data_IF_304642011104
#
_entry.id   IF_304642011104
#
_cell.length_a   1.000
_cell.length_b   1.000
_cell.length_c   1.000
_cell.angle_alpha   90.00
_cell.angle_beta   90.00
_cell.angle_gamma   90.00
#
_symmetry.space_group_name_H-M   'P 1'
#
loop_
_entity.id
_entity.type
_entity.pdbx_description
1 polymer ?
#
# COMPACT_ATOMS: atom_id res chain seq x y z
N UNK A 1 -47.02 -18.79 3.26
CA UNK A 1 -46.13 -18.61 2.21
C UNK A 1 -46.16 -18.02 1.01
N UNK A 2 -45.68 -16.51 0.63
CA UNK A 2 -45.71 -16.72 -0.39
C UNK A 2 -44.73 -15.71 -0.77
N UNK A 3 -43.53 -16.70 -1.77
CA UNK A 3 -42.34 -16.36 -2.26
C UNK A 3 -42.68 -15.11 -3.44
N UNK A 4 -42.24 -13.96 -3.31
CA UNK A 4 -42.07 -13.90 -4.80
C UNK A 4 -41.85 -11.99 -5.34
N UNK A 5 -40.29 -12.30 -5.57
CA UNK A 5 -39.91 -11.29 -6.63
C UNK A 5 -39.76 -9.59 -6.06
N UNK A 6 -38.88 -9.03 -5.47
CA UNK A 6 -38.38 -7.44 -5.60
C UNK A 6 -37.51 -7.54 -6.81
N UNK A 7 -38.03 -6.78 -8.04
CA UNK A 7 -36.97 -6.57 -8.88
C UNK A 7 -36.82 -5.15 -9.16
N UNK A 8 -36.14 -4.39 -8.53
CA UNK A 8 -35.71 -3.13 -8.87
C UNK A 8 -36.23 -1.84 -9.14
N UNK A 9 -35.85 -1.15 -8.73
CA UNK A 9 -35.71 0.10 -9.16
C UNK A 9 -34.49 1.29 -8.59
N UNK A 10 -33.69 1.59 -9.42
CA UNK A 10 -32.45 2.26 -9.86
C UNK A 10 -33.23 3.61 -9.33
N UNK A 11 -32.39 4.61 -8.10
CA UNK A 11 -32.65 5.84 -7.82
C UNK A 11 -30.81 6.35 -7.46
N UNK A 12 -30.00 5.95 -8.29
CA UNK A 12 -29.52 7.51 -9.24
C UNK A 12 -28.74 7.67 -8.18
N UNK A 13 -27.48 7.64 -8.83
CA UNK A 13 -25.73 8.58 -8.69
C UNK A 13 -25.37 9.21 -7.48
N UNK A 14 -24.52 8.39 -7.17
CA UNK A 14 -23.02 8.31 -6.55
C UNK A 14 -22.10 7.82 -7.26
N UNK A 15 -21.49 8.49 -8.11
CA UNK A 15 -20.53 8.23 -8.67
C UNK A 15 -19.26 8.16 -7.42
N UNK A 16 -19.30 7.32 -6.64
CA UNK A 16 -18.19 6.83 -6.02
C UNK A 16 -17.50 5.80 -6.82
N UNK A 17 -16.49 6.88 -8.01
CA UNK A 17 -15.40 5.80 -8.59
C UNK A 17 -14.75 4.92 -7.42
N UNK A 18 -15.22 3.46 -7.12
CA UNK A 18 -14.09 2.90 -6.50
C UNK A 18 -13.08 3.23 -7.29
N UNK A 19 -12.48 3.89 -6.49
CA UNK A 19 -10.58 3.92 -6.96
C UNK A 19 -10.44 2.54 -6.23
N UNK A 20 -10.84 1.29 -7.33
CA UNK A 20 -9.77 0.82 -7.85
C UNK A 20 -8.60 0.97 -8.39
N UNK A 21 -7.50 1.69 -7.30
CA UNK A 21 -6.02 1.87 -7.32
C UNK A 21 -5.67 0.37 -8.00
N UNK A 22 -5.67 0.10 -9.31
CA UNK A 22 -5.00 -0.88 -9.49
C UNK A 22 -3.69 -1.13 -8.76
N UNK A 23 -3.79 -2.24 -7.88
CA UNK A 23 -2.77 -2.71 -7.19
C UNK A 23 -1.45 -2.99 -7.53
N UNK A 24 -1.11 -2.38 -7.90
CA UNK A 24 0.19 -2.73 -9.03
C UNK A 24 1.20 -3.71 -8.34
N UNK A 25 0.65 -4.82 -9.42
CA UNK A 25 1.49 -6.37 -8.94
C UNK A 25 2.93 -5.75 -8.36
N UNK A 26 3.46 -5.55 -7.23
CA UNK A 26 4.66 -5.70 -6.67
C UNK A 26 5.02 -6.79 -6.50
N UNK A 27 6.43 -6.80 -6.60
CA UNK A 27 7.03 -7.90 -5.54
C UNK A 27 6.75 -7.79 -4.28
N UNK A 28 6.58 -9.15 -3.62
CA UNK A 28 6.77 -9.65 -2.03
C UNK A 28 7.58 -9.07 -1.37
N UNK A 29 9.02 -8.09 -1.90
CA UNK A 29 9.91 -7.52 -1.00
C UNK A 29 9.56 -6.13 -1.18
N UNK A 30 8.76 -5.63 -2.44
CA UNK A 30 8.25 -4.21 -2.72
C UNK A 30 7.37 -3.72 -1.75
N UNK A 31 5.90 -5.28 -1.65
CA UNK A 31 5.10 -4.55 -0.82
C UNK A 31 5.17 -4.74 0.65
N UNK A 32 6.58 -5.38 1.04
CA UNK A 32 6.87 -6.06 2.72
C UNK A 32 7.94 -4.59 3.06
N UNK A 33 8.36 -4.05 1.78
CA UNK A 33 9.47 -2.73 2.20
C UNK A 33 8.32 -1.38 2.06
N UNK A 34 7.15 -1.43 1.23
CA UNK A 34 6.44 -0.45 1.57
C UNK A 34 5.32 -0.57 2.29
N UNK A 35 5.11 -1.72 3.01
CA UNK A 35 4.36 -1.63 4.15
C UNK A 35 5.25 -0.75 5.42
N UNK A 36 6.27 -1.43 5.61
CA UNK A 36 7.10 -1.14 6.77
C UNK A 36 7.48 0.83 6.49
N UNK A 37 7.58 1.12 5.52
CA UNK A 37 7.61 2.17 5.03
C UNK A 37 6.25 3.39 5.26
N UNK A 38 5.03 3.01 5.19
CA UNK A 38 4.20 3.11 5.86
C UNK A 38 3.86 3.30 7.39
N UNK A 39 4.16 2.11 7.75
CA UNK A 39 4.23 2.23 9.63
C UNK A 39 5.39 3.12 10.39
N UNK A 40 6.42 2.63 9.84
CA UNK A 40 7.86 3.57 10.26
C UNK A 40 7.58 4.92 10.27
N UNK A 41 6.49 5.71 8.85
CA UNK A 41 6.65 7.14 8.63
C UNK A 41 5.51 7.46 9.40
N UNK A 42 4.33 6.67 9.89
CA UNK A 42 2.85 6.90 10.29
C UNK A 42 2.19 7.72 8.74
N UNK A 43 2.40 6.83 7.75
CA UNK A 43 1.72 7.22 6.87
C UNK A 43 0.58 6.34 5.88
N UNK A 44 -0.15 6.97 5.04
CA UNK A 44 -0.92 5.87 4.24
C UNK A 44 0.03 5.56 3.86
N UNK A 45 -0.23 4.31 2.96
CA UNK A 45 0.65 3.22 2.24
C UNK A 45 0.17 4.18 0.60
N UNK A 46 -1.13 4.53 0.41
CA UNK A 46 -1.73 4.98 -0.89
C UNK A 46 -0.57 6.19 -1.12
N UNK A 47 0.24 6.89 -0.16
CA UNK A 47 0.84 8.03 -0.24
C UNK A 47 2.26 7.54 -0.63
N UNK A 48 2.44 6.31 -0.85
CA UNK A 48 3.78 5.19 -1.01
C UNK A 48 3.57 4.64 -2.50
N UNK A 49 4.34 5.16 -3.40
CA UNK A 49 4.23 4.63 -4.45
C UNK A 49 5.78 4.21 -5.48
N UNK A 50 5.74 2.79 -5.79
CA UNK A 50 6.80 1.94 -6.03
C UNK A 50 7.28 2.51 -7.83
N UNK A 51 8.40 2.78 -7.72
CA UNK A 51 8.65 3.06 -9.34
C UNK A 51 9.50 2.19 -9.97
N UNK A 52 9.82 1.19 -10.78
CA UNK A 52 10.68 0.24 -10.66
C UNK A 52 11.28 0.74 -12.22
N UNK A 53 11.14 1.58 -12.50
CA UNK A 53 12.43 1.86 -13.78
C UNK A 53 13.34 2.93 -12.95
N UNK A 54 13.14 3.28 -11.97
CA UNK A 54 14.40 3.62 -11.22
C UNK A 54 14.54 2.91 -9.53
N UNK A 55 14.23 2.21 -9.73
CA UNK A 55 13.69 1.09 -8.36
C UNK A 55 13.92 2.23 -7.17
N UNK A 56 12.83 3.04 -7.34
CA UNK A 56 13.08 3.46 -5.72
C UNK A 56 11.09 4.13 -5.54
N UNK A 57 11.20 3.88 -4.27
CA UNK A 57 9.70 5.09 -3.84
C UNK A 57 9.65 6.13 -3.90
N UNK A 58 8.56 6.65 -3.97
CA UNK A 58 8.20 7.76 -4.05
C UNK A 58 7.15 8.24 -2.94
N UNK A 59 7.88 9.47 -2.11
CA UNK A 59 7.01 9.01 -0.71
C UNK A 59 6.96 10.93 -0.18
N UNK A 60 6.10 11.26 -1.01
CA UNK A 60 5.67 12.82 -1.31
C UNK A 60 6.83 13.25 -1.82
N UNK A 61 7.33 14.49 -1.68
CA UNK A 61 8.77 14.80 -2.02
C UNK A 61 10.00 13.93 -1.61
N UNK A 62 10.21 12.88 -1.28
CA UNK A 62 11.18 12.19 -0.65
C UNK A 62 11.10 10.60 -2.13
N UNK A 63 12.94 10.71 -2.38
CA UNK A 63 13.21 9.46 -3.55
C UNK A 63 13.56 8.99 -2.41
N UNK A 64 13.49 7.61 -2.25
CA UNK A 64 14.06 6.69 -0.87
C UNK A 64 14.24 5.29 -2.30
N UNK A 65 15.49 4.70 -2.69
CA UNK A 65 15.92 3.48 -3.34
C UNK A 65 15.88 2.60 -2.16
N UNK A 66 14.95 1.50 -3.48
CA UNK A 66 14.63 -0.16 -2.54
C UNK A 66 16.06 -0.63 -2.07
N UNK A 67 17.52 -0.29 -2.02
CA UNK A 67 18.43 -0.34 -1.01
C UNK A 67 18.22 0.02 0.40
N UNK A 68 18.08 1.51 0.14
CA UNK A 68 18.36 2.12 1.45
C UNK A 68 16.75 1.87 2.02
N UNK A 69 15.70 1.60 1.86
CA UNK A 69 14.31 1.29 2.38
C UNK A 69 14.70 0.10 2.83
N UNK A 70 15.30 -1.20 2.38
CA UNK A 70 15.75 -2.74 2.83
C UNK A 70 16.66 -2.14 3.92
N UNK A 71 17.71 -1.21 3.84
CA UNK A 71 18.71 -0.83 4.91
C UNK A 71 18.20 -0.54 6.05
N UNK A 72 16.79 0.21 6.44
CA UNK A 72 16.11 0.63 7.06
C UNK A 72 15.23 -0.64 7.57
N UNK A 73 14.68 -1.16 7.41
CA UNK A 73 14.21 -2.48 7.10
C UNK A 73 14.79 -3.31 8.46
N UNK A 74 16.54 -4.02 7.74
CA UNK A 74 16.85 -4.77 8.26
C UNK A 74 17.71 -4.14 9.75
N UNK A 75 17.57 -2.56 9.53
CA UNK A 75 18.25 -2.30 10.96
C UNK A 75 16.82 -1.88 11.97
N UNK A 76 15.79 -1.77 11.36
CA UNK A 76 14.75 -1.77 12.49
C UNK A 76 14.32 -3.29 13.15
N UNK A 77 14.89 -4.39 12.43
CA UNK A 77 14.55 -5.45 12.41
C UNK A 77 15.92 -6.19 13.75
N UNK A 78 16.87 -5.68 13.35
CA UNK A 78 17.98 -6.05 13.88
C UNK A 78 18.13 -5.32 15.73
N UNK A 79 17.66 -4.13 15.77
CA UNK A 79 17.40 -3.85 16.79
C UNK A 79 16.14 -4.82 18.06
N UNK A 80 15.25 -5.86 17.30
CA UNK A 80 14.42 -6.44 18.05
C UNK A 80 15.13 -7.81 18.35
N UNK A 81 16.21 -8.53 18.11
CA UNK A 81 16.82 -9.40 17.87
C UNK A 81 18.02 -9.70 18.94
N UNK A 82 17.93 -8.43 19.92
CA UNK A 82 19.51 -7.99 20.99
C UNK A 82 18.52 -9.28 22.33
N UNK A 83 18.85 -10.48 22.69
CA UNK A 83 18.92 -11.14 23.20
C UNK A 83 19.23 -10.47 24.65
N UNK A 84 17.70 -10.34 25.68
CA UNK A 84 17.73 -10.42 27.00
C UNK A 84 18.71 -11.35 27.95
#
# INVERSE_FOLDING_TARGET
>A
MIAGCFSVFFNADDNKRNEEIEIEKYSDEVIMLRDFLSTSMSMDIKKIMYNSSINSFIIGDILMSIEDARGRYNHSYSKVTTPV
#
